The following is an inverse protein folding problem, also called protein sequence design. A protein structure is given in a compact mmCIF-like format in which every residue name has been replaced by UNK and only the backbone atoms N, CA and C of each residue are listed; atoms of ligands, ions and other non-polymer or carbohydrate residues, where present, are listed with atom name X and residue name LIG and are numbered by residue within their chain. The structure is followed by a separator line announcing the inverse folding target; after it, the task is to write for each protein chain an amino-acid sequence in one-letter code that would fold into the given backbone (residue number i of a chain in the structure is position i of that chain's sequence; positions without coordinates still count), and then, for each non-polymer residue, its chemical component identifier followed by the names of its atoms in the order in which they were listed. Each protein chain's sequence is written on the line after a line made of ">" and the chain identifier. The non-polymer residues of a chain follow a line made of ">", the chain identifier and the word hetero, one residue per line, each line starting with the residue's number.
data_IF_498835337664
#
_entry.id   IF_498835337664
#
_cell.length_a   1.000
_cell.length_b   1.000
_cell.length_c   1.000
_cell.angle_alpha   90.00
_cell.angle_beta   90.00
_cell.angle_gamma   90.00
#
_symmetry.space_group_name_H-M   'P 1'
#
loop_
_entity.id
_entity.type
_entity.pdbx_description
1 polymer ?
#
# COMPACT_ATOMS: atom_id res chain seq x y z
N UNK A 1 20.25 -20.00 14.57
CA UNK A 1 18.62 -20.23 14.35
C UNK A 1 18.49 -19.02 12.95
N UNK A 2 17.62 -18.46 11.92
CA UNK A 2 16.55 -17.98 11.47
C UNK A 2 15.26 -17.60 11.43
N UNK A 3 15.40 -16.81 12.06
CA UNK A 3 13.61 -16.31 12.05
C UNK A 3 13.34 -15.30 11.20
N UNK A 4 12.09 -15.62 10.14
CA UNK A 4 11.92 -14.91 9.19
C UNK A 4 10.38 -13.92 9.87
N UNK A 5 10.39 -13.09 9.41
CA UNK A 5 8.82 -12.32 10.08
C UNK A 5 8.44 -11.32 8.96
N UNK A 6 7.10 -12.44 8.11
CA UNK A 6 6.21 -11.40 6.79
C UNK A 6 5.53 -10.90 7.81
N UNK A 7 5.28 -9.36 7.20
CA UNK A 7 4.96 -8.31 7.43
C UNK A 7 3.52 -7.73 6.49
N UNK A 8 2.85 -7.66 6.83
CA UNK A 8 1.62 -7.05 5.82
C UNK A 8 2.20 -5.77 4.96
N UNK A 9 2.59 -5.65 3.71
CA UNK A 9 2.48 -4.22 2.82
C UNK A 9 1.51 -3.43 2.93
N UNK A 10 0.43 -3.03 3.93
CA UNK A 10 -0.41 -2.94 4.16
C UNK A 10 -0.36 -1.55 5.49
N UNK A 11 0.98 -2.14 6.25
CA UNK A 11 1.13 -1.11 7.53
C UNK A 11 1.93 0.32 7.04
N UNK A 12 1.65 1.04 7.88
CA UNK A 12 2.83 2.09 7.18
C UNK A 12 3.96 2.35 7.79
N UNK A 13 5.04 2.59 7.12
CA UNK A 13 6.33 2.53 7.48
C UNK A 13 6.75 3.10 8.88
N UNK A 14 5.52 3.78 9.46
CA UNK A 14 5.92 4.32 11.05
C UNK A 14 5.91 3.24 12.43
N UNK A 15 4.62 2.40 11.68
CA UNK A 15 4.15 0.83 12.30
C UNK A 15 5.35 -0.23 12.16
N UNK A 16 5.73 -0.13 11.01
CA UNK A 16 7.05 -1.10 11.12
C UNK A 16 8.10 -1.09 11.70
N UNK A 17 8.59 0.48 11.69
CA UNK A 17 9.66 0.88 12.35
C UNK A 17 9.57 0.24 14.18
N UNK A 18 8.59 0.94 14.32
CA UNK A 18 8.15 1.08 16.27
C UNK A 18 8.17 -0.62 16.24
N UNK A 19 7.48 -2.01 15.29
CA UNK A 19 8.10 -2.81 15.99
C UNK A 19 9.05 -3.57 15.47
N UNK A 20 9.94 -3.40 14.81
CA UNK A 20 11.42 -3.51 14.96
C UNK A 20 12.33 -3.14 16.11
N UNK A 21 12.09 -1.75 16.15
CA UNK A 21 12.41 -1.36 17.83
C UNK A 21 12.40 -2.39 18.93
N UNK A 22 11.20 -2.97 18.91
CA UNK A 22 10.22 -3.73 20.09
C UNK A 22 11.05 -4.73 19.95
N UNK A 23 11.04 -5.40 18.81
CA UNK A 23 11.93 -6.95 18.84
C UNK A 23 13.35 -6.06 19.12
N UNK A 24 13.97 -5.28 18.52
CA UNK A 24 15.38 -5.25 18.88
C UNK A 24 15.72 -5.20 20.34
N UNK A 25 14.77 -4.67 21.30
CA UNK A 25 14.68 -4.23 22.75
C UNK A 25 14.34 -5.50 23.25
N UNK A 26 13.54 -6.67 22.69
CA UNK A 26 13.27 -8.00 23.62
C UNK A 26 14.70 -8.94 23.31
N UNK A 27 15.24 -8.91 22.32
CA UNK A 27 16.75 -9.37 21.74
C UNK A 27 18.23 -9.05 22.28
N UNK A 28 17.71 -7.51 22.66
CA UNK A 28 19.13 -6.59 23.44
C UNK A 28 18.68 -7.54 25.04
N UNK A 29 17.51 -7.63 25.35
CA UNK A 29 16.97 -7.98 27.28
C UNK A 29 18.10 -9.78 27.56
N UNK A 30 17.32 -9.91 25.97
CA UNK A 30 17.71 -11.59 26.34
C UNK A 30 19.29 -11.69 25.98
N UNK A 31 19.85 -10.83 25.69
CA UNK A 31 21.98 -10.90 25.12
C UNK A 31 21.81 -11.52 24.33
N UNK A 32 21.01 -11.36 23.63
CA UNK A 32 21.28 -12.49 22.07
C UNK A 32 22.39 -11.53 20.73
N UNK A 33 23.23 -12.01 19.80
CA UNK A 33 23.71 -11.29 18.81
C UNK A 33 22.76 -11.82 17.85
N UNK A 34 21.62 -10.28 16.84
CA UNK A 34 21.41 -10.35 15.93
C UNK A 34 21.28 -9.68 14.73
N UNK A 35 21.28 -9.89 13.32
CA UNK A 35 21.60 -9.29 12.02
C UNK A 35 20.23 -8.91 11.61
N UNK A 36 19.76 -7.61 11.71
CA UNK A 36 18.31 -7.58 11.06
C UNK A 36 18.58 -7.03 9.09
N UNK A 37 17.69 -7.98 8.63
CA UNK A 37 17.66 -8.02 7.21
C UNK A 37 16.39 -7.57 6.20
N UNK A 38 16.26 -6.53 6.25
CA UNK A 38 15.28 -6.34 5.43
C UNK A 38 15.27 -6.44 3.64
N UNK A 39 14.07 -7.15 3.57
CA UNK A 39 14.36 -7.42 1.96
C UNK A 39 14.75 -6.15 1.12
N UNK A 40 15.14 -6.40 -0.24
CA UNK A 40 14.89 -4.66 -0.82
C UNK A 40 13.75 -4.81 -1.53
N UNK A 41 13.32 -3.58 -1.39
CA UNK A 41 11.96 -3.20 -1.70
C UNK A 41 11.46 -4.22 -2.94
N UNK A 42 10.43 -4.70 -3.01
CA UNK A 42 9.55 -5.49 -4.29
C UNK A 42 10.10 -4.22 -5.25
N UNK A 43 10.40 -5.04 -6.38
CA UNK A 43 10.51 -4.08 -7.76
C UNK A 43 9.52 -3.46 -7.87
N UNK A 44 9.34 -2.15 -8.26
CA UNK A 44 8.22 -1.04 -8.40
C UNK A 44 7.40 -1.79 -9.82
N UNK A 45 5.97 -1.61 -8.92
CA UNK A 45 4.97 -2.39 -9.97
C UNK A 45 5.14 -1.56 -11.55
N UNK A 46 4.86 -2.66 -12.57
CA UNK A 46 4.44 -2.30 -13.62
C UNK A 46 3.31 -1.45 -13.65
N UNK A 47 2.53 -1.51 -12.77
CA UNK A 47 1.38 -0.65 -12.82
C UNK A 47 2.14 0.80 -11.86
N UNK A 48 2.99 1.41 -11.50
CA UNK A 48 3.35 2.60 -11.10
C UNK A 48 3.55 3.13 -11.65
N UNK A 49 4.27 2.49 -13.52
CA UNK A 49 4.61 3.43 -14.37
C UNK A 49 3.62 3.67 -15.04
N UNK A 50 2.04 3.17 -15.21
CA UNK A 50 0.78 3.58 -16.22
C UNK A 50 0.66 4.90 -15.98
N UNK A 51 0.46 5.76 -16.95
CA UNK A 51 0.42 7.04 -17.34
C UNK A 51 -0.98 6.86 -17.75
N UNK A 52 -2.05 7.31 -16.75
CA UNK A 52 -3.36 6.89 -17.72
C UNK A 52 -3.64 8.40 -18.58
N UNK A 53 -3.23 9.50 -17.92
CA UNK A 53 -3.08 10.55 -19.06
C UNK A 53 -2.75 10.08 -20.37
N UNK A 54 -1.68 9.81 -20.48
CA UNK A 54 -1.08 9.60 -21.65
C UNK A 54 -1.41 8.41 -22.69
N UNK A 55 -2.08 7.39 -22.27
CA UNK A 55 -3.02 6.25 -22.62
C UNK A 55 -4.29 7.10 -22.78
N UNK A 56 -4.66 7.91 -22.59
CA UNK A 56 -6.23 8.33 -22.44
C UNK A 56 -6.40 8.81 -23.87
N UNK A 57 -7.66 8.11 -24.92
CA UNK A 57 -7.98 8.84 -25.83
C UNK A 57 -9.23 9.67 -25.62
N UNK A 58 -9.30 10.68 -25.93
CA UNK A 58 -10.04 11.64 -25.97
C UNK A 58 -11.31 11.40 -27.12
N UNK A 59 -12.25 10.63 -26.74
CA UNK A 59 -13.20 10.50 -27.04
C UNK A 59 -14.60 11.48 -27.82
N UNK A 60 -14.51 12.84 -27.23
CA UNK A 60 -15.10 13.80 -27.40
C UNK A 60 -16.33 13.70 -26.36
N UNK A 61 -16.60 12.87 -25.69
CA UNK A 61 -17.61 12.18 -24.87
C UNK A 61 -16.91 12.57 -23.92
N UNK A 62 -18.09 13.85 -23.06
CA UNK A 62 -17.97 14.01 -21.59
C UNK A 62 -17.92 12.88 -20.72
N UNK A 63 -17.26 13.13 -19.91
CA UNK A 63 -16.85 11.83 -18.58
C UNK A 63 -18.35 11.99 -18.02
N UNK A 64 -18.92 10.97 -18.09
CA UNK A 64 -20.50 10.68 -17.45
C UNK A 64 -20.30 9.97 -16.18
N UNK A 65 -19.45 9.90 -15.04
CA UNK A 65 -18.77 9.38 -13.60
C UNK A 65 -19.67 10.27 -12.83
N UNK A 66 -19.61 11.71 -13.02
CA UNK A 66 -20.39 12.63 -12.33
C UNK A 66 -22.14 12.42 -12.26
N UNK A 67 -22.60 11.81 -13.30
CA UNK A 67 -23.89 11.14 -13.59
C UNK A 67 -24.07 9.87 -12.38
N UNK A 68 -22.93 9.05 -12.41
CA UNK A 68 -23.37 8.08 -11.95
C UNK A 68 -23.26 7.84 -9.93
N UNK A 69 -22.51 9.12 -9.33
CA UNK A 69 -22.76 9.16 -8.00
C UNK A 69 -24.32 8.69 -7.35
N UNK A 70 -25.22 9.03 -8.24
CA UNK A 70 -26.04 8.89 -7.60
C UNK A 70 -26.78 7.40 -7.73
N UNK A 71 -26.16 6.48 -8.40
CA UNK A 71 -26.45 4.68 -8.45
C UNK A 71 -26.07 3.82 -7.71
N UNK A 72 -25.21 4.84 -6.80
CA UNK A 72 -24.17 4.07 -5.70
C UNK A 72 -24.57 3.90 -4.30
N UNK A 73 -25.46 4.94 -4.16
CA UNK A 73 -26.31 5.26 -2.88
C UNK A 73 -27.84 5.19 -2.88
N UNK A 74 -28.74 4.50 -4.09
CA UNK A 74 -29.65 4.25 -3.82
C UNK A 74 -31.03 5.21 -4.21
N UNK A 75 -30.59 5.83 -3.97
CA UNK A 75 -31.33 7.36 -4.46
C UNK A 75 -31.97 7.68 -5.52
N UNK A 76 -33.39 7.37 -5.66
CA UNK A 76 -33.75 7.91 -7.13
C UNK A 76 -33.03 9.32 -7.09
N UNK A 77 -33.03 9.69 -8.52
CA UNK A 77 -32.72 11.25 -9.13
C UNK A 77 -34.17 11.95 -9.20
N UNK A 78 -33.99 12.88 -8.30
CA UNK A 78 -35.41 13.55 -7.85
C UNK A 78 -35.44 14.21 -9.42
N UNK A 79 -36.52 14.17 -9.81
CA UNK A 79 -36.94 14.68 -11.16
C UNK A 79 -37.09 16.34 -10.99
#
# INVERSE_FOLDING_TARGET
>A
MQLTIDLPNIWPNEKTALLIEKIEQIFIKENVSFEIKTALPAEPDSWDKLNIEEISVDTGITDFAKNHDYYLYGTPKKS
#
